data_IF_405375194942
#
_entry.id   IF_405375194942
#
_cell.length_a   1.000
_cell.length_b   1.000
_cell.length_c   1.000
_cell.angle_alpha   90.00
_cell.angle_beta   90.00
_cell.angle_gamma   90.00
#
_symmetry.space_group_name_H-M   'P 1'
#
loop_
_entity.id
_entity.type
_entity.pdbx_description
1 polymer ?
#
# COMPACT_ATOMS: atom_id res chain seq x y z
N UNK A 1 55.75 -8.43 66.49
CA UNK A 1 55.09 -8.35 67.31
C UNK A 1 53.74 -7.15 66.55
N UNK A 2 52.93 -7.26 65.56
CA UNK A 2 51.93 -6.15 64.91
C UNK A 2 50.75 -7.11 64.46
N UNK A 3 49.65 -6.62 64.57
CA UNK A 3 48.68 -7.11 64.28
C UNK A 3 48.04 -6.78 62.39
N UNK A 4 47.24 -7.41 61.78
CA UNK A 4 46.39 -7.47 60.77
C UNK A 4 45.56 -6.87 60.63
N UNK A 5 45.37 -6.02 60.17
CA UNK A 5 43.95 -5.42 59.99
C UNK A 5 42.71 -5.94 58.61
N UNK A 6 41.61 -6.36 58.61
CA UNK A 6 41.29 -7.70 58.17
C UNK A 6 39.81 -6.30 58.05
N UNK A 7 39.69 -5.67 56.35
CA UNK A 7 38.40 -5.16 55.90
C UNK A 7 37.37 -6.08 55.81
N UNK A 8 35.98 -5.56 56.19
CA UNK A 8 34.79 -6.48 55.99
C UNK A 8 34.11 -5.71 55.09
N UNK A 9 33.85 -6.55 53.88
CA UNK A 9 33.06 -6.07 52.64
C UNK A 9 31.46 -6.51 52.99
N UNK A 10 30.89 -5.73 53.45
CA UNK A 10 29.40 -5.84 52.96
C UNK A 10 28.99 -5.93 51.44
N UNK A 11 28.07 -6.69 51.25
CA UNK A 11 27.24 -6.22 49.69
C UNK A 11 26.21 -7.38 49.89
N UNK A 12 24.95 -5.91 49.84
CA UNK A 12 23.35 -6.70 49.90
C UNK A 12 22.95 -7.52 48.44
N UNK A 13 22.18 -8.51 48.69
CA UNK A 13 21.44 -9.50 47.76
C UNK A 13 20.76 -8.16 46.89
N UNK A 14 21.00 -8.38 45.16
CA UNK A 14 19.95 -7.07 44.32
C UNK A 14 18.56 -8.07 44.22
N UNK A 15 17.57 -8.05 44.91
CA UNK A 15 16.37 -8.73 44.40
C UNK A 15 15.70 -8.66 43.16
N UNK A 16 15.76 -9.38 42.09
CA UNK A 16 15.06 -9.39 40.74
C UNK A 16 13.92 -8.81 40.99
N UNK A 17 13.27 -7.77 40.36
CA UNK A 17 12.13 -7.45 39.90
C UNK A 17 11.98 -8.29 38.38
N UNK A 18 11.32 -9.27 38.38
CA UNK A 18 10.46 -9.65 37.31
C UNK A 18 9.97 -8.43 36.38
N UNK A 19 10.12 -8.47 35.45
CA UNK A 19 8.94 -7.43 34.53
C UNK A 19 7.28 -8.44 34.55
N UNK A 20 6.64 -7.67 34.88
CA UNK A 20 5.25 -8.19 34.87
C UNK A 20 4.91 -8.03 32.91
N UNK A 21 4.08 -9.08 32.67
CA UNK A 21 3.47 -9.29 31.22
C UNK A 21 3.44 -7.63 30.96
N UNK A 22 3.10 -7.37 29.64
CA UNK A 22 2.52 -6.44 29.15
C UNK A 22 1.23 -6.36 28.83
N UNK A 23 0.64 -5.38 28.68
CA UNK A 23 -0.79 -5.25 28.21
C UNK A 23 -0.98 -5.81 26.85
N UNK A 24 -1.84 -7.06 26.63
CA UNK A 24 -2.06 -6.99 24.95
C UNK A 24 -2.46 -5.78 24.51
N UNK A 25 -1.80 -5.71 23.10
CA UNK A 25 -1.87 -4.74 21.75
C UNK A 25 -3.02 -4.57 21.97
N UNK A 26 -3.69 -3.40 21.39
CA UNK A 26 -5.23 -3.12 20.55
C UNK A 26 -4.50 -4.00 19.41
N UNK A 27 -5.54 -5.21 19.12
CA UNK A 27 -5.71 -5.93 17.82
C UNK A 27 -6.44 -4.47 17.31
N UNK A 28 -5.16 -4.10 15.86
CA UNK A 28 -5.66 -3.23 14.73
C UNK A 28 -6.77 -4.20 13.97
N UNK A 29 -8.30 -3.86 13.95
CA UNK A 29 -9.47 -3.91 13.31
C UNK A 29 -9.03 -4.45 11.85
N UNK A 30 -8.50 -5.71 11.28
CA UNK A 30 -8.80 -6.24 10.84
C UNK A 30 -9.91 -6.09 9.98
N UNK A 31 -10.81 -5.74 9.18
CA UNK A 31 -11.89 -6.35 8.27
C UNK A 31 -11.92 -7.63 8.14
N UNK A 32 -12.58 -8.36 8.85
CA UNK A 32 -12.68 -10.03 8.59
C UNK A 32 -13.28 -9.89 7.59
N UNK A 33 -14.02 -9.23 6.67
CA UNK A 33 -15.34 -9.49 5.58
C UNK A 33 -14.98 -8.78 4.02
N UNK A 34 -15.17 -9.59 3.11
CA UNK A 34 -15.12 -9.01 2.08
C UNK A 34 -15.61 -7.73 1.45
N UNK A 35 -15.19 -6.36 1.02
CA UNK A 35 -16.51 -5.37 0.50
C UNK A 35 -17.69 -6.19 -0.37
N UNK A 36 -18.75 -5.41 0.03
CA UNK A 36 -19.80 -6.06 -1.08
C UNK A 36 -19.65 -5.30 -2.38
N UNK A 37 -18.74 -4.23 -2.79
CA UNK A 37 -18.62 -3.56 -3.51
C UNK A 37 -17.04 -3.02 -4.11
N UNK A 38 -16.49 -2.80 -4.83
CA UNK A 38 -15.36 -1.57 -4.63
C UNK A 38 -15.01 -1.29 -6.07
N UNK A 39 -14.97 0.21 -5.56
CA UNK A 39 -15.30 1.54 -7.04
C UNK A 39 -14.03 2.08 -6.97
N UNK A 40 -13.44 2.43 -8.68
CA UNK A 40 -12.08 2.88 -8.59
C UNK A 40 -12.77 4.57 -8.97
N UNK A 41 -12.26 5.46 -8.01
CA UNK A 41 -12.83 6.79 -8.88
C UNK A 41 -12.30 7.59 -8.76
N UNK A 42 -12.06 9.05 -9.65
CA UNK A 42 -11.04 10.11 -9.86
C UNK A 42 -10.20 10.10 -10.40
N UNK A 43 -10.16 8.67 -10.90
CA UNK A 43 -8.77 8.43 -11.47
C UNK A 43 -8.20 9.01 -12.70
N UNK A 44 -6.79 9.57 -12.45
CA UNK A 44 -6.04 10.46 -13.11
C UNK A 44 -4.52 9.69 -13.48
N UNK A 45 -4.40 9.61 -14.69
CA UNK A 45 -2.70 9.43 -15.00
C UNK A 45 -1.79 10.59 -16.02
N UNK A 46 -0.77 10.96 -15.06
CA UNK A 46 -0.02 11.91 -15.73
C UNK A 46 1.27 11.10 -16.10
N UNK A 47 1.33 11.03 -17.66
CA UNK A 47 3.18 10.65 -17.90
C UNK A 47 3.33 12.04 -18.82
N UNK A 48 2.76 12.90 -18.51
CA UNK A 48 3.96 13.91 -19.50
C UNK A 48 5.49 14.27 -19.30
N UNK A 49 5.80 12.90 -18.73
CA UNK A 49 7.34 12.86 -18.29
C UNK A 49 7.42 11.52 -19.11
N UNK A 50 8.55 11.63 -19.71
CA UNK A 50 8.92 10.32 -20.71
C UNK A 50 9.28 9.08 -19.86
N UNK A 51 10.08 9.66 -18.39
CA UNK A 51 10.59 8.69 -17.36
C UNK A 51 9.45 8.27 -16.52
N UNK A 52 8.69 8.80 -16.56
CA UNK A 52 7.71 8.41 -15.10
C UNK A 52 6.44 8.79 -15.63
N UNK A 53 5.44 8.19 -14.98
CA UNK A 53 3.74 8.13 -15.18
C UNK A 53 3.49 8.26 -13.52
N UNK A 54 2.65 9.23 -13.21
CA UNK A 54 1.74 9.03 -11.71
C UNK A 54 0.16 8.76 -12.36
N UNK A 55 -0.16 8.05 -11.44
CA UNK A 55 -1.54 7.09 -11.70
C UNK A 55 -2.11 7.46 -9.65
N UNK A 56 -3.22 8.32 -9.63
CA UNK A 56 -3.79 9.02 -8.56
C UNK A 56 -5.15 8.43 -8.96
N UNK A 57 -6.28 8.02 -7.96
CA UNK A 57 -7.94 7.63 -7.70
C UNK A 57 -7.68 7.18 -6.15
N UNK A 58 -9.13 7.33 -6.00
CA UNK A 58 -9.57 6.53 -4.83
C UNK A 58 -10.00 5.56 -4.89
N UNK A 59 -10.15 4.45 -3.77
CA UNK A 59 -10.59 2.86 -3.83
C UNK A 59 -11.52 3.32 -3.09
N UNK A 60 -12.93 2.84 -3.12
CA UNK A 60 -14.00 3.06 -2.54
C UNK A 60 -14.60 1.65 -1.91
N UNK A 61 -14.60 1.06 -1.05
CA UNK A 61 -14.91 -0.40 -0.88
C UNK A 61 -15.79 -0.53 0.14
N UNK A 62 -17.15 -0.63 -0.34
CA UNK A 62 -18.15 -0.24 0.46
C UNK A 62 -19.30 -1.48 1.41
N UNK A 63 -19.29 -1.65 2.53
CA UNK A 63 -19.85 -0.04 3.18
C UNK A 63 -18.76 0.06 4.37
N UNK A 64 -17.22 -0.32 4.08
CA UNK A 64 -16.17 0.20 5.22
C UNK A 64 -16.08 1.64 4.95
N UNK A 65 -15.21 2.08 3.97
CA UNK A 65 -14.85 3.57 3.65
C UNK A 65 -14.26 3.77 1.93
N UNK A 66 -13.31 4.58 1.76
CA UNK A 66 -12.62 5.14 1.06
C UNK A 66 -11.66 5.59 1.10
N UNK A 67 -10.15 5.35 -0.13
CA UNK A 67 -8.96 5.50 0.52
C UNK A 67 -8.14 6.16 -0.67
N UNK A 68 -7.64 6.74 -0.60
CA UNK A 68 -6.60 7.70 -1.65
C UNK A 68 -5.51 6.64 -1.85
N UNK A 69 -4.99 6.48 -2.93
CA UNK A 69 -4.14 5.59 -3.62
C UNK A 69 -3.28 6.43 -5.02
N UNK A 70 -1.95 6.32 -4.87
CA UNK A 70 -1.24 7.60 -5.66
C UNK A 70 -0.06 6.14 -5.95
N UNK A 71 0.33 5.51 -7.24
CA UNK A 71 1.46 5.27 -7.75
C UNK A 71 2.38 6.06 -8.88
N UNK A 72 3.74 5.95 -8.39
CA UNK A 72 4.80 6.20 -9.16
C UNK A 72 5.04 5.28 -10.33
N UNK A 73 4.90 5.42 -11.17
CA UNK A 73 5.78 4.42 -12.22
C UNK A 73 7.02 5.01 -13.05
N UNK A 74 8.29 4.28 -13.03
CA UNK A 74 9.72 5.19 -13.44
C UNK A 74 10.30 4.06 -14.23
N UNK A 75 10.35 4.39 -15.36
CA UNK A 75 11.21 3.57 -16.36
C UNK A 75 12.83 3.79 -16.22
N UNK A 76 13.92 3.05 -16.31
CA UNK A 76 15.24 3.15 -15.90
C UNK A 76 15.80 2.99 -17.04
N UNK A 77 15.68 2.96 -18.01
CA UNK A 77 16.27 2.39 -19.60
C UNK A 77 15.68 3.98 -19.97
N UNK A 78 16.90 4.13 -21.04
CA UNK A 78 16.63 5.09 -21.69
C UNK A 78 15.65 5.38 -22.76
N UNK A 79 15.67 4.31 -23.15
CA UNK A 79 14.48 3.70 -24.82
C UNK A 79 13.66 3.36 -24.04
N UNK A 80 13.08 3.16 -22.98
CA UNK A 80 11.66 3.31 -22.49
C UNK A 80 10.64 4.01 -22.10
N UNK A 81 9.69 3.96 -22.42
CA UNK A 81 8.88 5.12 -21.67
C UNK A 81 7.81 4.78 -20.94
N UNK A 82 7.62 4.98 -19.39
CA UNK A 82 6.20 5.17 -18.37
C UNK A 82 4.92 4.85 -18.98
N UNK A 83 4.72 5.79 -19.95
CA UNK A 83 3.69 5.84 -20.68
C UNK A 83 3.19 4.59 -21.76
N UNK A 84 4.17 3.29 -21.72
CA UNK A 84 4.14 2.31 -22.34
C UNK A 84 4.51 1.10 -21.46
N UNK A 85 4.69 1.68 -20.28
CA UNK A 85 5.01 0.00 -19.20
C UNK A 85 4.01 -0.14 -18.65
N UNK A 86 3.34 -1.66 -18.36
CA UNK A 86 3.24 -2.23 -17.36
C UNK A 86 3.51 -2.71 -16.15
N UNK A 87 3.18 -2.81 -15.34
CA UNK A 87 3.16 -3.13 -13.74
C UNK A 87 2.33 -3.76 -12.73
N UNK A 88 2.70 -4.15 -11.71
CA UNK A 88 2.14 -5.27 -11.05
C UNK A 88 2.67 -5.15 -9.88
N UNK A 89 1.45 -5.59 -8.45
CA UNK A 89 1.66 -5.57 -7.20
C UNK A 89 2.36 -4.12 -6.40
N UNK A 90 2.27 -3.23 -6.92
CA UNK A 90 2.58 -1.88 -6.68
C UNK A 90 2.00 -1.39 -5.19
N UNK A 91 2.51 -1.13 -4.29
CA UNK A 91 1.44 -0.16 -3.00
C UNK A 91 1.23 0.83 -3.13
N UNK A 92 0.07 1.37 -3.11
CA UNK A 92 0.04 2.42 -2.95
C UNK A 92 0.97 3.37 -2.14
N UNK A 93 1.11 4.71 -2.20
CA UNK A 93 2.28 5.30 -1.74
C UNK A 93 1.43 5.60 -0.20
N UNK A 94 0.01 5.73 0.09
CA UNK A 94 -0.33 6.47 0.96
C UNK A 94 -0.96 4.94 2.40
N UNK A 95 -0.60 4.07 1.44
CA UNK A 95 -0.53 2.27 2.77
C UNK A 95 -0.05 1.34 1.77
N UNK A 96 1.33 1.38 1.59
CA UNK A 96 2.12 0.14 0.56
C UNK A 96 1.57 -1.54 1.13
N UNK A 97 1.05 -1.40 2.28
CA UNK A 97 0.95 -3.09 2.44
C UNK A 97 -0.19 -3.26 2.70
N UNK A 98 -1.21 -2.27 2.39
CA UNK A 98 -2.51 -2.22 2.14
C UNK A 98 -3.37 -2.94 0.92
N UNK A 99 -2.79 -1.91 0.20
CA UNK A 99 -3.52 -1.96 -1.32
C UNK A 99 -2.48 -2.16 -1.92
N UNK A 100 -2.09 -3.17 -3.04
CA UNK A 100 -1.51 -3.58 -4.22
C UNK A 100 -2.32 -3.46 -5.66
N UNK A 101 -1.84 -2.24 -6.29
CA UNK A 101 -1.92 -2.36 -7.77
C UNK A 101 -1.15 -2.55 -8.86
N UNK A 102 -1.92 -2.85 -9.87
CA UNK A 102 -1.36 -3.75 -11.14
C UNK A 102 -1.65 -2.99 -12.16
N UNK A 103 -0.97 -2.35 -13.38
CA UNK A 103 -1.35 -1.56 -14.55
C UNK A 103 -0.94 -2.81 -15.80
N UNK A 104 -2.37 -3.31 -16.38
CA UNK A 104 -1.93 -3.84 -17.98
C UNK A 104 -2.23 -2.65 -18.89
N UNK A 105 -1.41 -2.83 -19.91
CA UNK A 105 -1.92 -1.82 -20.97
C UNK A 105 -1.55 -2.56 -22.20
N UNK A 106 -2.39 -2.80 -22.96
CA UNK A 106 -2.45 -2.91 -24.21
C UNK A 106 -2.73 -1.55 -25.59
N UNK A 107 -1.07 -1.19 -25.82
CA UNK A 107 -1.06 -0.07 -26.55
C UNK A 107 -2.13 0.00 -28.08
N UNK A 108 -1.64 -0.90 -29.00
CA UNK A 108 -3.07 -0.97 -29.73
C UNK A 108 -4.01 -1.53 -30.02
N UNK A 109 -4.42 -2.30 -28.72
CA UNK A 109 -5.76 -2.34 -28.63
C UNK A 109 -6.37 -0.84 -27.86
N UNK A 110 -5.49 0.31 -27.38
CA UNK A 110 -6.23 1.52 -26.42
C UNK A 110 -6.79 0.86 -25.76
N UNK A 111 -6.54 0.21 -24.73
CA UNK A 111 -7.12 -0.67 -23.42
C UNK A 111 -6.42 -0.88 -22.24
N UNK A 112 -6.49 -0.65 -21.45
CA UNK A 112 -5.99 -0.61 -20.17
C UNK A 112 -6.97 -1.64 -18.73
N UNK A 113 -6.35 -2.20 -18.06
CA UNK A 113 -6.84 -2.71 -16.90
C UNK A 113 -6.04 -2.50 -15.46
N UNK A 114 -6.72 -1.90 -14.77
CA UNK A 114 -6.24 -1.54 -13.17
C UNK A 114 -6.33 -2.88 -12.57
N UNK A 115 -6.19 -3.75 -11.57
CA UNK A 115 -5.81 -4.39 -10.61
C UNK A 115 -5.85 -3.71 -9.47
N UNK A 116 -6.82 -3.83 -8.50
CA UNK A 116 -6.78 -3.24 -6.93
C UNK A 116 -6.87 -4.54 -5.93
N UNK A 117 -5.87 -4.25 -5.52
CA UNK A 117 -5.81 -5.95 -4.32
C UNK A 117 -5.67 -5.40 -3.15
N UNK A 118 -6.24 -6.20 -2.08
CA UNK A 118 -6.59 -5.67 -0.71
C UNK A 118 -4.99 -6.60 -0.39
N UNK A 119 -3.83 -6.62 0.18
CA UNK A 119 -2.85 -7.80 0.62
C UNK A 119 -3.35 -8.59 1.58
N UNK A 120 -3.97 -7.78 3.20
CA UNK A 120 -3.77 -8.45 4.27
C UNK A 120 -5.32 -9.74 3.66
N UNK A 121 -6.21 -9.00 3.09
CA UNK A 121 -7.46 -9.83 2.92
C UNK A 121 -8.06 -10.58 1.52
N UNK A 122 -6.37 -10.42 0.42
CA UNK A 122 -6.52 -11.11 -0.70
C UNK A 122 -7.97 -11.13 -1.40
N UNK A 123 -8.84 -10.42 -1.70
CA UNK A 123 -9.40 -10.07 -2.39
C UNK A 123 -8.81 -9.36 -3.71
N UNK A 124 -9.04 -9.01 -4.44
CA UNK A 124 -9.25 -8.08 -5.94
C UNK A 124 -9.89 -7.67 -6.63
N UNK A 125 -10.28 -6.58 -7.44
CA UNK A 125 -11.14 -5.91 -8.16
C UNK A 125 -10.50 -5.65 -9.46
N UNK A 126 -11.12 -5.52 -10.67
CA UNK A 126 -10.40 -5.08 -11.90
C UNK A 126 -11.49 -4.44 -12.81
N UNK A 127 -10.55 -3.55 -13.29
CA UNK A 127 -11.25 -1.98 -14.03
C UNK A 127 -10.83 -1.88 -15.00
N UNK A 128 -11.56 -1.84 -16.76
CA UNK A 128 -11.63 -1.37 -17.38
C UNK A 128 -11.66 -0.35 -18.17
N UNK A 129 -10.19 0.15 -19.23
CA UNK A 129 -10.45 1.66 -19.53
C UNK A 129 -9.88 1.61 -20.85
N UNK A 130 -10.95 2.26 -21.60
CA UNK A 130 -10.88 2.53 -23.10
C UNK A 130 -9.47 3.95 -23.12
N UNK A 131 -9.27 3.97 -24.25
CA UNK A 131 -8.26 5.40 -24.99
C UNK A 131 -7.75 5.41 -23.62
N UNK A 132 -6.61 4.61 -22.92
CA UNK A 132 -5.66 5.07 -21.76
C UNK A 132 -4.54 5.82 -22.72
N UNK A 133 -4.19 5.62 -24.18
CA UNK A 133 -2.99 6.22 -24.80
C UNK A 133 -3.53 7.73 -25.07
N UNK A 134 -4.71 8.64 -24.60
CA UNK A 134 -4.63 9.67 -25.02
C UNK A 134 -5.48 10.59 -23.74
N UNK A 135 -5.75 9.60 -22.84
CA UNK A 135 -6.84 9.90 -21.69
C UNK A 135 -5.69 10.18 -20.27
N UNK A 136 -6.04 11.78 -19.82
CA UNK A 136 -5.18 11.61 -18.83
C UNK A 136 -6.26 12.17 -17.69
N UNK A 137 -7.72 11.30 -17.17
CA UNK A 137 -8.95 11.10 -16.68
C UNK A 137 -9.44 10.39 -16.99
N UNK A 138 -10.27 9.30 -16.18
CA UNK A 138 -11.01 8.20 -16.67
C UNK A 138 -12.21 8.35 -16.03
N UNK A 139 -13.16 8.17 -16.26
CA UNK A 139 -14.70 7.70 -15.74
C UNK A 139 -14.45 6.37 -14.06
N UNK A 140 -15.46 6.92 -13.21
CA UNK A 140 -15.63 6.21 -12.32
C UNK A 140 -16.20 4.68 -12.82
N UNK A 141 -15.13 3.48 -12.36
CA UNK A 141 -15.21 2.04 -12.55
C UNK A 141 -16.17 0.96 -11.50
N UNK A 142 -16.91 0.46 -11.41
CA UNK A 142 -17.42 -0.29 -10.20
C UNK A 142 -19.11 -0.04 -9.68
N UNK A 143 -19.47 -0.79 -8.81
CA UNK A 143 -21.04 -1.03 -8.32
C UNK A 143 -20.71 0.49 -8.23
N UNK A 144 -22.60 1.13 -8.34
CA UNK A 144 -22.51 2.53 -8.19
C UNK A 144 -22.11 3.48 -8.28
N UNK A 145 -21.05 3.04 -9.66
CA UNK A 145 -20.27 4.84 -9.87
C UNK A 145 -21.35 5.65 -10.38
N UNK A 146 -21.37 7.12 -10.35
CA UNK A 146 -21.89 8.15 -10.45
C UNK A 146 -21.35 8.78 -11.03
#
# INVERSE_FOLDING_TARGET
MHIPTTILTLLLPLIGANPLPAPPTPHELHPTTIPTGITLQNFTRDCTKPETCSYNFVINYAPFGSQGCSVVDTVKVTDEKADRHAWYDVGCIENPNTWKISWGWDYKGDFAVVTVKNAPLSYAAFFGYEHPNSASRYEDQGPNAV
#
